data_IF_643236284800
#
_entry.id   IF_643236284800
#
_cell.length_a   1.000
_cell.length_b   1.000
_cell.length_c   1.000
_cell.angle_alpha   90.00
_cell.angle_beta   90.00
_cell.angle_gamma   90.00
#
_symmetry.space_group_name_H-M   'P 1'
#
loop_
_entity.id
_entity.type
_entity.pdbx_description
1 polymer ?
#
# COMPACT_ATOMS: atom_id res chain seq x y z
N UNK A 1 -8.00 -23.95 -5.60
CA UNK A 1 -7.27 -24.27 -4.95
C UNK A 1 -5.84 -23.89 -4.12
N UNK A 2 -6.21 -22.58 -4.00
CA UNK A 2 -4.30 -21.42 -3.65
C UNK A 2 -4.96 -20.99 -2.75
N UNK A 3 -5.84 -20.90 -2.27
CA UNK A 3 -6.85 -20.24 -1.10
C UNK A 3 -6.29 -20.14 0.16
N UNK A 4 -6.08 -22.00 0.57
CA UNK A 4 -5.31 -22.17 1.69
C UNK A 4 -4.59 -21.81 2.27
N UNK A 5 -3.18 -22.28 1.09
CA UNK A 5 -1.79 -22.07 1.70
C UNK A 5 -1.34 -20.51 2.38
N UNK A 6 -2.14 -19.87 1.19
CA UNK A 6 -1.62 -17.84 1.47
C UNK A 6 -2.53 -17.69 3.42
N UNK A 7 -3.76 -17.98 3.11
CA UNK A 7 -4.33 -18.17 4.80
C UNK A 7 -3.31 -18.31 6.09
N UNK A 8 -2.88 -19.39 5.90
CA UNK A 8 -2.60 -19.97 6.82
C UNK A 8 -0.60 -19.25 7.15
N UNK A 9 -0.62 -18.80 6.38
CA UNK A 9 1.20 -17.75 6.21
C UNK A 9 0.61 -16.74 7.22
N UNK A 10 -0.76 -15.72 6.54
CA UNK A 10 -1.00 -14.87 7.63
C UNK A 10 -1.42 -14.55 8.71
N UNK A 11 -1.88 -15.95 8.92
CA UNK A 11 -2.49 -16.66 10.69
C UNK A 11 -0.73 -16.63 11.36
N UNK A 12 0.23 -17.46 10.59
CA UNK A 12 1.34 -17.73 11.47
C UNK A 12 1.84 -16.75 11.19
N UNK A 13 2.48 -15.56 10.57
CA UNK A 13 2.87 -14.51 10.66
C UNK A 13 1.84 -13.02 11.63
N UNK A 14 0.62 -12.94 11.90
CA UNK A 14 0.17 -12.66 12.93
C UNK A 14 0.75 -12.80 14.37
N UNK A 15 0.39 -14.23 14.20
CA UNK A 15 0.47 -15.24 15.62
C UNK A 15 2.11 -15.12 16.16
N UNK A 16 3.02 -14.99 14.86
CA UNK A 16 4.79 -14.13 15.47
C UNK A 16 4.65 -12.67 16.07
N UNK A 17 4.04 -11.98 15.04
CA UNK A 17 3.93 -10.71 15.45
C UNK A 17 3.44 -10.47 16.33
N UNK A 18 2.06 -11.12 17.02
CA UNK A 18 1.64 -10.52 18.39
C UNK A 18 2.56 -11.15 19.26
N UNK A 19 3.26 -12.34 19.43
CA UNK A 19 3.94 -12.96 20.22
C UNK A 19 4.68 -11.75 20.87
N UNK A 20 5.60 -11.45 19.70
CA UNK A 20 6.95 -10.52 20.17
C UNK A 20 6.49 -9.26 20.56
N UNK A 21 5.29 -8.76 20.32
CA UNK A 21 4.35 -7.61 20.89
C UNK A 21 4.00 -7.51 21.90
N UNK A 22 3.58 -8.72 22.42
CA UNK A 22 3.69 -9.05 24.52
C UNK A 22 4.91 -9.35 24.68
N UNK A 23 5.60 -9.94 24.27
CA UNK A 23 6.86 -10.06 25.28
C UNK A 23 7.75 -8.45 25.24
N UNK A 24 7.80 -7.86 23.78
CA UNK A 24 8.54 -6.43 23.64
C UNK A 24 7.46 -5.38 25.10
N UNK A 25 6.18 -5.22 25.21
CA UNK A 25 5.42 -4.77 25.88
C UNK A 25 5.94 -4.55 27.29
N UNK A 26 6.26 -5.84 28.03
CA UNK A 26 6.72 -5.92 29.70
C UNK A 26 8.53 -5.45 29.83
N UNK A 27 9.10 -5.14 28.30
CA UNK A 27 10.60 -4.89 28.34
C UNK A 27 10.22 -3.13 28.72
N UNK A 28 9.22 -2.62 29.04
CA UNK A 28 9.32 -1.49 29.45
C UNK A 28 10.02 -0.91 28.23
N UNK A 29 10.53 1.01 28.28
CA UNK A 29 10.40 1.33 27.74
C UNK A 29 11.28 1.03 26.06
N UNK A 30 12.58 0.57 26.31
CA UNK A 30 13.21 -0.27 25.21
C UNK A 30 12.26 -1.12 24.67
N UNK A 31 11.54 -1.76 25.21
CA UNK A 31 10.21 -3.03 24.39
C UNK A 31 9.64 -2.13 23.01
N UNK A 32 9.18 -0.96 24.00
CA UNK A 32 7.95 -0.24 23.01
C UNK A 32 8.67 0.41 21.68
N UNK A 33 10.37 0.51 21.98
CA UNK A 33 11.22 1.38 20.94
C UNK A 33 11.15 -0.15 19.93
N UNK A 34 11.55 -1.29 20.33
CA UNK A 34 11.80 -2.69 19.27
C UNK A 34 10.46 -2.96 18.74
N UNK A 35 9.30 -2.77 19.48
CA UNK A 35 7.70 -2.61 18.78
C UNK A 35 7.33 -2.34 17.89
N UNK A 36 7.51 -0.55 18.06
CA UNK A 36 7.49 0.43 16.67
C UNK A 36 8.31 -0.70 15.43
N UNK A 37 9.55 -0.58 15.96
CA UNK A 37 10.71 -1.20 14.59
C UNK A 37 10.16 -2.39 14.23
N UNK A 38 9.49 -3.28 14.70
CA UNK A 38 9.21 -4.24 14.63
C UNK A 38 8.37 -4.10 14.04
N UNK A 39 6.95 -3.35 13.70
CA UNK A 39 6.43 -3.28 13.06
C UNK A 39 6.33 -2.80 11.59
N UNK A 40 6.64 -1.43 11.17
CA UNK A 40 8.07 -0.72 10.30
C UNK A 40 8.04 -1.89 9.44
N UNK A 41 9.42 -2.95 10.05
CA UNK A 41 10.18 -3.87 9.51
C UNK A 41 9.05 -4.70 8.71
N UNK A 42 7.76 -5.50 9.16
CA UNK A 42 6.58 -5.98 8.99
C UNK A 42 5.80 -5.13 7.88
N UNK A 43 5.70 -4.14 7.73
CA UNK A 43 5.26 -3.42 6.87
C UNK A 43 5.32 -3.51 5.55
N UNK A 44 7.71 -2.70 5.73
CA UNK A 44 8.56 -2.72 4.63
C UNK A 44 8.64 -4.23 3.89
N UNK A 45 8.60 -4.92 4.93
CA UNK A 45 8.78 -6.55 4.22
C UNK A 45 7.41 -6.81 3.42
N UNK A 46 6.54 -7.20 3.97
CA UNK A 46 5.08 -6.76 3.39
C UNK A 46 4.76 -5.85 1.74
N UNK A 47 5.94 -4.51 1.72
CA UNK A 47 5.63 -3.89 0.48
C UNK A 47 6.52 -5.02 -0.53
N UNK A 48 7.95 -5.02 0.04
CA UNK A 48 8.50 -6.20 -0.52
C UNK A 48 8.49 -7.10 -1.58
N UNK A 49 7.74 -7.62 -0.94
CA UNK A 49 7.10 -8.91 -0.70
C UNK A 49 6.15 -9.52 -1.85
N UNK A 50 4.95 -8.06 -1.74
CA UNK A 50 4.73 -8.07 -2.40
C UNK A 50 2.94 -8.59 -1.97
N UNK A 51 3.07 -8.94 -0.47
CA UNK A 51 2.14 -9.34 0.38
C UNK A 51 0.71 -8.84 0.29
N UNK A 52 1.16 -7.79 0.24
CA UNK A 52 -0.24 -6.65 0.46
C UNK A 52 -0.71 -6.57 -1.37
N UNK A 53 -1.31 -7.29 -1.85
CA UNK A 53 -2.03 -6.31 -3.61
C UNK A 53 -2.98 -4.99 -3.14
N UNK A 54 -2.04 -4.23 -2.28
CA UNK A 54 -2.97 -3.61 -1.99
C UNK A 54 -3.05 -1.89 -2.65
N UNK A 55 -2.28 -1.61 -3.36
CA UNK A 55 -2.19 -0.75 -4.34
C UNK A 55 -2.09 -0.32 -5.46
N UNK A 56 -3.09 -0.93 -6.05
CA UNK A 56 -3.37 -0.59 -7.70
C UNK A 56 -2.37 0.69 -7.96
N UNK A 57 -1.65 0.40 -8.92
CA UNK A 57 -1.08 1.57 -9.10
C UNK A 57 -1.84 2.65 -9.95
N UNK A 58 -1.93 4.12 -9.11
CA UNK A 58 -3.59 4.67 -9.30
C UNK A 58 -3.03 5.06 -10.84
N UNK A 59 -3.91 4.88 -11.57
CA UNK A 59 -3.58 4.96 -12.92
C UNK A 59 -3.37 6.31 -13.34
N UNK A 60 -1.93 6.72 -13.84
CA UNK A 60 -1.47 8.14 -14.22
C UNK A 60 -2.52 9.31 -14.64
N UNK A 61 -2.67 10.35 -14.02
CA UNK A 61 -3.81 11.62 -14.21
C UNK A 61 -2.98 12.33 -14.99
N UNK A 62 -3.89 13.52 -15.80
CA UNK A 62 -3.27 14.95 -16.09
C UNK A 62 -4.25 15.95 -16.05
N UNK A 63 -3.83 16.55 -15.85
CA UNK A 63 -4.91 18.42 -16.00
C UNK A 63 -4.96 18.48 -17.25
N UNK A 64 -6.03 19.40 -17.44
CA UNK A 64 -6.56 19.39 -18.80
C UNK A 64 -5.74 21.17 -19.33
N UNK A 65 -5.00 21.54 -20.29
CA UNK A 65 -4.41 22.33 -20.91
C UNK A 65 -5.42 24.07 -20.44
N UNK A 66 -6.58 23.41 -20.97
CA UNK A 66 -7.38 24.24 -21.21
C UNK A 66 -8.42 24.78 -20.19
N UNK A 67 -8.84 24.01 -19.20
CA UNK A 67 -9.68 24.02 -18.48
C UNK A 67 -9.28 23.73 -16.87
N UNK A 68 -7.97 22.72 -17.06
CA UNK A 68 -7.68 22.75 -15.45
C UNK A 68 -8.23 21.36 -15.10
N UNK A 69 -9.36 20.82 -15.62
CA UNK A 69 -10.02 19.71 -15.54
C UNK A 69 -9.18 18.44 -15.34
N UNK A 70 -9.18 17.27 -14.27
CA UNK A 70 -8.25 15.98 -14.07
C UNK A 70 -8.79 15.28 -15.02
N UNK A 71 -8.18 14.45 -15.81
CA UNK A 71 -8.09 13.69 -16.40
C UNK A 71 -7.59 12.13 -16.21
N UNK A 72 -7.87 11.37 -16.75
CA UNK A 72 -6.51 10.10 -17.39
C UNK A 72 -5.83 10.32 -18.26
N UNK A 73 -4.48 9.78 -17.77
CA UNK A 73 -3.53 9.91 -18.15
C UNK A 73 -3.36 9.98 -20.03
N UNK A 74 -4.58 8.49 -20.13
CA UNK A 74 -5.17 7.84 -21.52
C UNK A 74 -6.13 8.48 -22.68
N UNK A 75 -6.82 9.30 -21.85
CA UNK A 75 -7.80 10.17 -22.13
C UNK A 75 -7.69 10.79 -23.45
N UNK A 76 -8.50 10.49 -24.45
CA UNK A 76 -8.20 11.50 -25.74
C UNK A 76 -8.83 13.17 -25.90
N UNK A 77 -10.02 13.17 -25.11
CA UNK A 77 -10.39 14.38 -24.93
C UNK A 77 -10.70 14.43 -23.37
N UNK A 78 -11.05 16.03 -23.07
CA UNK A 78 -11.24 16.34 -21.33
C UNK A 78 -12.78 16.00 -21.18
N UNK A 79 -13.14 15.41 -20.29
CA UNK A 79 -14.23 15.29 -19.64
C UNK A 79 -15.39 15.93 -19.21
N UNK A 80 -14.50 17.46 -19.03
CA UNK A 80 -14.92 18.47 -18.68
C UNK A 80 -15.55 19.15 -19.78
N UNK A 81 -14.46 19.83 -20.66
CA UNK A 81 -14.70 20.37 -21.90
C UNK A 81 -14.50 20.04 -23.29
N UNK A 82 -14.23 18.87 -23.06
CA UNK A 82 -14.82 18.06 -24.07
C UNK A 82 -13.23 18.45 -25.55
N UNK A 83 -12.25 19.43 -24.85
CA UNK A 83 -10.83 19.84 -25.68
C UNK A 83 -10.54 18.36 -25.84
N UNK A 84 -9.60 18.35 -26.89
CA UNK A 84 -8.63 17.11 -26.87
C UNK A 84 -7.55 17.22 -25.98
N UNK A 85 -6.71 16.30 -25.69
CA UNK A 85 -5.67 16.30 -24.64
C UNK A 85 -4.90 15.65 -25.57
N UNK A 86 -3.93 16.46 -26.22
CA UNK A 86 -2.78 16.35 -27.04
C UNK A 86 -1.39 16.13 -26.16
N UNK A 87 -0.89 14.99 -26.39
CA UNK A 87 0.38 15.50 -25.63
C UNK A 87 1.44 16.46 -26.46
N UNK A 88 1.36 17.44 -25.19
CA UNK A 88 2.31 18.37 -25.02
C UNK A 88 3.90 18.00 -25.03
#
# INVERSE_FOLDING_TARGET
MKLEAEHGVYLVLAAVVCVFFVLFAFMGPVGWILDVLLVLAVIKLADWSGLFPGTAERPPKRNCPECGARNAADAGSCGYCGEPLADA
#
